data_IF_417926049574
#
_entry.id   IF_417926049574
#
_cell.length_a   1.000
_cell.length_b   1.000
_cell.length_c   1.000
_cell.angle_alpha   90.00
_cell.angle_beta   90.00
_cell.angle_gamma   90.00
#
_symmetry.space_group_name_H-M   'P 1'
#
loop_
_entity.id
_entity.type
_entity.pdbx_description
1 polymer ?
#
# COMPACT_ATOMS: atom_id res chain seq x y z
N UNK A 1 -13.02 14.65 -11.58
CA UNK A 1 -12.83 13.58 -12.13
C UNK A 1 -10.84 13.34 -11.69
N UNK A 2 -10.44 12.62 -11.28
CA UNK A 2 -8.96 12.28 -11.11
C UNK A 2 -8.57 11.88 -12.37
N UNK A 3 -7.69 11.81 -13.24
CA UNK A 3 -7.41 11.35 -14.34
C UNK A 3 -6.81 10.37 -14.19
N UNK A 4 -6.73 8.96 -15.26
CA UNK A 4 -6.06 8.02 -14.99
C UNK A 4 -4.66 8.34 -14.80
N UNK A 5 -3.60 8.74 -14.60
CA UNK A 5 -2.75 9.39 -14.89
C UNK A 5 -2.23 9.71 -13.50
N UNK A 6 -3.23 10.23 -12.84
CA UNK A 6 -2.98 11.12 -11.58
C UNK A 6 -3.40 9.93 -10.58
N UNK A 7 -3.84 8.70 -10.76
CA UNK A 7 -4.26 7.79 -10.06
C UNK A 7 -3.21 6.55 -9.82
N UNK A 8 -2.57 6.82 -10.89
CA UNK A 8 -1.34 6.09 -11.01
C UNK A 8 0.06 6.60 -10.62
N UNK A 9 0.16 7.89 -10.96
CA UNK A 9 0.97 8.39 -9.82
C UNK A 9 1.00 8.63 -8.59
N UNK A 10 -0.21 8.56 -7.97
CA UNK A 10 -0.70 8.14 -6.57
C UNK A 10 0.18 6.85 -5.96
N UNK A 11 -0.05 5.90 -6.75
CA UNK A 11 0.02 4.77 -6.76
C UNK A 11 1.79 4.65 -6.30
N UNK A 12 2.27 5.44 -6.47
CA UNK A 12 3.87 5.43 -6.65
C UNK A 12 3.93 6.30 -5.39
N UNK A 13 3.39 7.44 -5.03
CA UNK A 13 3.59 8.14 -3.81
C UNK A 13 2.95 6.85 -2.42
N UNK A 14 1.98 6.46 -2.70
CA UNK A 14 1.58 5.74 -1.93
C UNK A 14 2.65 4.37 -1.46
N UNK A 15 3.18 3.82 -2.31
CA UNK A 15 4.21 2.93 -2.30
C UNK A 15 5.37 3.74 -1.85
N UNK A 16 5.87 4.84 -1.87
CA UNK A 16 7.26 5.45 -1.47
C UNK A 16 6.42 5.68 0.56
N UNK A 17 5.44 6.06 0.41
CA UNK A 17 4.48 6.27 1.67
C UNK A 17 4.90 4.94 2.75
N UNK A 18 4.74 3.83 2.42
CA UNK A 18 4.67 2.10 3.32
C UNK A 18 5.62 2.24 2.86
N UNK A 19 6.80 2.30 2.23
CA UNK A 19 8.11 2.22 2.56
C UNK A 19 8.56 2.57 3.72
N UNK A 20 8.76 4.45 3.62
CA UNK A 20 8.89 5.06 4.58
C UNK A 20 8.42 4.93 5.92
N UNK A 21 7.13 4.33 5.83
CA UNK A 21 6.65 4.35 7.50
C UNK A 21 6.98 3.40 7.91
N UNK A 22 7.03 1.51 6.90
CA UNK A 22 8.25 0.81 7.19
C UNK A 22 9.18 0.30 8.17
N UNK A 23 10.13 1.13 7.45
CA UNK A 23 11.33 1.74 7.92
C UNK A 23 11.20 2.38 9.12
N UNK A 24 10.76 3.47 9.03
CA UNK A 24 10.12 4.53 10.49
C UNK A 24 9.75 3.37 12.22
N UNK A 25 8.67 2.31 11.71
CA UNK A 25 8.32 1.09 12.37
C UNK A 25 10.30 0.13 12.99
N UNK A 26 10.49 -0.14 11.52
CA UNK A 26 11.80 -1.01 12.31
C UNK A 26 12.62 -0.41 13.06
N UNK A 27 13.43 1.45 12.64
CA UNK A 27 14.20 1.74 13.57
C UNK A 27 13.50 2.06 15.06
N UNK A 28 12.08 2.02 15.18
CA UNK A 28 11.55 2.38 16.34
C UNK A 28 11.64 1.20 17.28
N UNK A 29 11.24 -0.31 16.73
CA UNK A 29 11.82 -1.45 17.39
C UNK A 29 13.24 -2.08 17.81
N UNK A 30 13.92 -1.36 16.57
CA UNK A 30 15.66 -1.46 17.34
C UNK A 30 15.76 -0.74 18.21
N UNK A 31 15.12 1.00 18.29
CA UNK A 31 15.23 1.31 19.70
C UNK A 31 14.43 1.00 20.99
N UNK A 32 13.86 0.01 20.94
CA UNK A 32 13.41 -0.69 21.95
C UNK A 32 11.91 0.47 22.33
N UNK A 33 11.50 0.98 21.52
CA UNK A 33 9.80 2.41 22.06
C UNK A 33 8.94 1.90 21.52
N UNK A 34 8.55 0.90 22.18
CA UNK A 34 7.06 0.06 22.19
C UNK A 34 6.28 0.91 21.84
N UNK A 35 5.92 1.99 22.41
CA UNK A 35 4.56 2.95 22.10
C UNK A 35 5.08 3.71 20.37
N UNK A 36 5.93 4.28 19.93
CA UNK A 36 6.32 4.36 19.34
C UNK A 36 5.90 3.92 17.96
N UNK A 37 6.60 2.39 18.08
CA UNK A 37 6.25 1.44 17.35
C UNK A 37 4.78 1.05 16.93
N UNK A 38 4.43 0.45 18.18
CA UNK A 38 2.55 0.85 17.81
C UNK A 38 2.08 1.79 16.98
N UNK A 39 2.25 3.15 17.70
CA UNK A 39 1.25 3.84 16.76
C UNK A 39 2.32 3.93 15.11
N UNK A 40 3.50 3.56 14.94
CA UNK A 40 3.61 3.72 13.77
C UNK A 40 2.92 2.31 12.50
N UNK A 41 2.72 1.55 13.44
CA UNK A 41 2.69 -0.09 12.89
C UNK A 41 1.20 0.36 12.92
N UNK A 42 0.55 0.73 13.25
CA UNK A 42 -1.06 1.28 13.19
C UNK A 42 -1.14 2.06 12.17
N UNK A 43 -0.08 3.69 11.75
CA UNK A 43 0.02 4.28 11.04
C UNK A 43 0.11 3.27 9.37
N UNK A 44 1.24 2.02 9.22
CA UNK A 44 1.28 1.45 7.99
C UNK A 44 0.32 0.64 7.70
N UNK A 45 -0.70 0.27 8.93
CA UNK A 45 -1.52 -0.72 8.41
C UNK A 45 -3.16 0.40 7.97
N UNK A 46 -2.87 1.33 8.29
CA UNK A 46 -4.08 2.72 7.75
C UNK A 46 -3.75 3.24 6.16
N UNK A 47 -2.51 2.89 6.09
CA UNK A 47 -1.71 3.42 4.67
C UNK A 47 -2.50 2.07 3.53
N UNK A 48 -1.63 0.84 4.42
CA UNK A 48 -1.77 -0.29 3.52
C UNK A 48 -3.22 -0.30 3.12
N UNK A 49 -4.06 -0.15 3.78
CA UNK A 49 -6.12 0.24 3.63
C UNK A 49 -6.25 1.25 2.70
N UNK A 50 -5.69 2.35 2.90
CA UNK A 50 -5.84 3.51 1.65
C UNK A 50 -5.42 3.03 0.33
N UNK A 51 -4.27 2.44 0.04
CA UNK A 51 -3.85 1.77 -0.91
C UNK A 51 -4.74 0.46 -1.52
N UNK A 52 -4.92 -0.20 -1.06
CA UNK A 52 -6.10 -1.63 -1.44
C UNK A 52 -7.39 -0.35 -1.76
N UNK A 53 -7.96 0.60 -1.01
CA UNK A 53 -9.06 1.83 -1.49
C UNK A 53 -8.60 2.07 -2.83
N UNK A 54 -7.59 2.79 -2.87
CA UNK A 54 -6.69 3.63 -4.68
C UNK A 54 -6.73 2.77 -5.46
N UNK A 55 -6.04 1.31 -5.06
CA UNK A 55 -6.32 0.10 -6.38
C UNK A 55 -7.67 -0.20 -6.78
N UNK A 56 -8.44 -0.49 -5.83
CA UNK A 56 -10.40 -1.01 -5.87
C UNK A 56 -10.36 0.49 -7.22
N UNK A 57 -10.42 1.55 -6.74
CA UNK A 57 -10.78 2.87 -7.70
C UNK A 57 -10.20 2.97 -9.01
N UNK A 58 -8.92 2.25 -9.04
CA UNK A 58 -8.05 2.26 -10.59
C UNK A 58 -8.47 1.18 -11.32
N UNK A 59 -9.04 -0.02 -10.30
CA UNK A 59 -9.57 -1.12 -11.50
C UNK A 59 -10.75 -0.53 -11.60
N UNK A 60 -11.59 -0.22 -11.06
CA UNK A 60 -13.13 0.50 -11.72
C UNK A 60 -13.04 1.51 -12.72
N UNK A 61 -12.05 2.35 -12.86
CA UNK A 61 -11.69 2.84 -14.06
C UNK A 61 -11.22 2.59 -15.00
N UNK A 62 -10.45 1.48 -14.57
CA UNK A 62 -9.87 0.24 -15.84
C UNK A 62 -11.06 -0.32 -17.15
N UNK A 63 -11.59 -0.90 -15.49
CA UNK A 63 -12.79 -1.55 -16.01
C UNK A 63 -14.08 -0.49 -16.70
N UNK A 64 -14.41 0.58 -16.27
CA UNK A 64 -15.24 1.47 -16.94
C UNK A 64 -14.76 2.11 -18.88
N UNK A 65 -13.03 2.13 -18.35
CA UNK A 65 -12.61 2.18 -20.20
C UNK A 65 -12.60 1.11 -20.89
N UNK A 66 -13.27 0.14 -20.58
CA UNK A 66 -13.43 -1.53 -21.65
C UNK A 66 -11.92 -2.13 -21.85
N UNK A 67 -10.81 -1.94 -21.04
CA UNK A 67 -9.49 -2.34 -20.78
C UNK A 67 -9.57 -3.84 -20.78
N UNK A 68 -8.52 -4.51 -21.13
CA UNK A 68 -8.76 -6.35 -21.38
C UNK A 68 -8.55 -6.29 -19.57
N UNK A 69 -9.60 -7.21 -19.26
CA UNK A 69 -9.45 -7.89 -17.80
C UNK A 69 -8.27 -8.32 -17.59
N UNK A 70 -7.87 -9.05 -18.40
CA UNK A 70 -6.50 -9.88 -18.48
C UNK A 70 -5.09 -8.79 -17.94
N UNK A 71 -5.46 -7.60 -18.30
CA UNK A 71 -4.39 -6.51 -18.13
C UNK A 71 -3.76 -6.08 -16.87
N UNK A 72 -5.80 -5.78 -16.18
CA UNK A 72 -6.10 -5.58 -14.85
C UNK A 72 -5.91 -6.09 -14.24
N UNK A 73 -5.87 -7.54 -13.98
CA UNK A 73 -5.67 -8.66 -13.39
C UNK A 73 -3.53 -9.17 -13.00
N UNK A 74 -3.01 -8.51 -14.43
CA UNK A 74 -1.64 -8.35 -14.38
C UNK A 74 -1.21 -7.62 -13.93
N UNK A 75 -1.42 -6.39 -13.97
CA UNK A 75 -1.50 -4.93 -13.04
C UNK A 75 -1.91 -5.08 -11.93
N UNK A 76 -2.99 -5.65 -11.25
CA UNK A 76 -2.94 -5.84 -10.03
C UNK A 76 -2.19 -6.83 -8.81
N UNK A 77 -2.14 -7.99 -9.54
CA UNK A 77 -1.15 -9.02 -9.10
C UNK A 77 0.27 -8.23 -9.08
N UNK A 78 0.75 -7.46 -9.86
CA UNK A 78 2.25 -6.76 -9.57
C UNK A 78 2.15 -6.48 -8.77
N UNK A 79 0.83 -5.07 -8.28
CA UNK A 79 0.75 -4.64 -7.16
C UNK A 79 0.79 -4.99 -6.21
N UNK A 80 -0.02 -5.68 -5.96
CA UNK A 80 -0.39 -6.82 -4.28
C UNK A 80 1.04 -7.21 -4.27
N UNK A 81 1.79 -7.94 -5.52
CA UNK A 81 3.48 -8.64 -4.79
C UNK A 81 4.27 -7.29 -4.15
N UNK A 82 4.03 -6.18 -4.62
CA UNK A 82 4.71 -4.70 -4.54
C UNK A 82 4.58 -4.79 -2.70
N UNK A 83 3.10 -4.68 -2.69
CA UNK A 83 2.29 -4.26 -0.84
C UNK A 83 2.55 -5.30 0.07
N UNK A 84 2.97 -6.82 -0.39
CA UNK A 84 3.33 -8.08 0.10
C UNK A 84 4.42 -7.76 1.49
N UNK A 85 5.14 -7.54 1.21
CA UNK A 85 6.40 -7.08 2.33
C UNK A 85 5.84 -6.07 3.49
N UNK A 86 5.22 -5.39 3.44
CA UNK A 86 5.06 -4.61 4.02
C UNK A 86 3.25 -5.08 4.90
N UNK A 87 2.53 -5.93 4.20
CA UNK A 87 1.44 -6.55 5.14
C UNK A 87 1.86 -7.53 6.09
N UNK A 88 3.26 -8.20 5.41
CA UNK A 88 3.88 -8.68 6.70
C UNK A 88 4.44 -8.76 7.25
N UNK A 89 5.10 -7.70 7.48
CA UNK A 89 5.71 -6.56 9.07
C UNK A 89 4.55 -6.39 9.40
N UNK A 90 3.20 -6.28 8.74
CA UNK A 90 2.41 -5.56 10.03
C UNK A 90 1.89 -7.30 10.88
N UNK A 91 1.52 -8.20 9.89
CA UNK A 91 1.43 -9.39 10.55
C UNK A 91 2.31 -9.90 11.55
N UNK A 92 3.81 -9.39 11.53
CA UNK A 92 4.41 -10.15 12.11
C UNK A 92 5.10 -9.30 13.63
N UNK A 93 4.50 -7.99 13.49
CA UNK A 93 4.67 -7.01 14.66
C UNK A 93 3.43 -7.15 15.49
N UNK A 94 2.15 -7.55 15.01
CA UNK A 94 0.81 -7.51 15.63
C UNK A 94 0.98 -9.33 16.21
N UNK A 95 1.35 -10.02 15.65
CA UNK A 95 1.38 -11.68 16.52
C UNK A 95 2.33 -11.69 17.80
#
# INVERSE_FOLDING_TARGET
MATMETLLKSVNTKLQMLEFTNESVREALEKRHVPTMERKLKTLQDKIDEFQDLKTKIQEAKIEKVENIEDIKEWSSKIESDISKYEASVLELNS
#
